data_IF_753983835573
#
_entry.id   IF_753983835573
#
_cell.length_a   1.000
_cell.length_b   1.000
_cell.length_c   1.000
_cell.angle_alpha   90.00
_cell.angle_beta   90.00
_cell.angle_gamma   90.00
#
_symmetry.space_group_name_H-M   'P 1'
#
loop_
_entity.id
_entity.type
_entity.pdbx_description
1 polymer ?
#
# COMPACT_ATOMS: atom_id res chain seq x y z
N UNK A 1 -88.43 -25.73 -10.00
CA UNK A 1 -88.31 -24.93 -8.85
C UNK A 1 -86.41 -24.90 -9.31
N UNK A 2 -85.52 -24.34 -10.00
CA UNK A 2 -84.04 -25.09 -10.08
C UNK A 2 -83.33 -23.82 -9.70
N UNK A 3 -82.66 -24.07 -8.54
CA UNK A 3 -81.69 -23.44 -7.96
C UNK A 3 -80.44 -22.69 -8.59
N UNK A 4 -79.73 -22.05 -9.35
CA UNK A 4 -78.56 -21.71 -9.84
C UNK A 4 -77.46 -21.67 -8.78
N UNK A 5 -76.57 -21.78 -8.06
CA UNK A 5 -75.75 -21.65 -7.60
C UNK A 5 -74.42 -21.18 -8.08
N UNK A 6 -73.93 -19.60 -8.05
CA UNK A 6 -72.84 -18.85 -8.53
C UNK A 6 -71.85 -18.69 -7.85
N UNK A 7 -70.88 -20.14 -8.80
CA UNK A 7 -69.64 -20.31 -8.64
C UNK A 7 -68.83 -18.72 -8.76
N UNK A 8 -67.92 -18.26 -7.11
CA UNK A 8 -67.37 -17.14 -7.50
C UNK A 8 -65.81 -17.90 -7.51
N UNK A 9 -65.16 -17.56 -8.70
CA UNK A 9 -63.64 -17.36 -9.19
C UNK A 9 -62.78 -16.55 -8.53
N UNK A 10 -62.33 -17.06 -7.43
CA UNK A 10 -60.70 -16.25 -6.72
C UNK A 10 -59.87 -16.32 -7.44
N UNK A 11 -59.33 -15.57 -8.33
CA UNK A 11 -58.20 -15.09 -8.99
C UNK A 11 -57.34 -15.35 -8.12
N UNK A 12 -56.12 -15.89 -7.88
CA UNK A 12 -54.75 -15.44 -7.10
C UNK A 12 -54.06 -15.01 -7.78
N UNK A 13 -53.80 -13.70 -7.67
CA UNK A 13 -52.72 -12.81 -8.00
C UNK A 13 -51.28 -13.20 -7.56
N UNK A 14 -50.40 -14.00 -8.20
CA UNK A 14 -49.44 -14.41 -7.39
C UNK A 14 -48.50 -12.84 -8.45
N UNK A 15 -47.75 -12.83 -6.75
CA UNK A 15 -46.76 -11.34 -7.11
C UNK A 15 -45.39 -11.51 -6.62
N UNK A 16 -44.97 -11.55 -8.17
CA UNK A 16 -43.54 -12.44 -8.04
C UNK A 16 -42.36 -11.01 -7.90
N UNK A 17 -42.16 -10.87 -6.80
CA UNK A 17 -41.12 -10.52 -5.93
C UNK A 17 -39.60 -10.48 -6.67
N UNK A 18 -39.28 -10.17 -7.87
CA UNK A 18 -38.22 -10.47 -8.66
C UNK A 18 -37.33 -9.36 -7.60
N UNK A 19 -36.60 -9.80 -6.56
CA UNK A 19 -35.37 -9.37 -6.17
C UNK A 19 -33.96 -9.33 -6.50
N UNK A 20 -33.95 -7.88 -7.31
CA UNK A 20 -33.12 -7.67 -8.24
C UNK A 20 -31.70 -7.74 -7.25
N UNK A 21 -30.61 -8.70 -7.45
CA UNK A 21 -29.31 -8.35 -6.57
C UNK A 21 -28.74 -7.69 -7.57
N UNK A 22 -28.79 -6.64 -6.87
CA UNK A 22 -28.01 -5.32 -7.47
C UNK A 22 -26.32 -5.46 -7.34
N UNK A 23 -26.22 -6.00 -8.29
CA UNK A 23 -24.12 -6.29 -8.50
C UNK A 23 -23.47 -5.30 -8.03
N UNK A 24 -23.09 -5.05 -7.44
CA UNK A 24 -21.92 -3.72 -6.79
C UNK A 24 -21.07 -3.80 -7.71
N UNK A 25 -20.77 -2.91 -8.42
CA UNK A 25 -19.47 -2.97 -9.48
C UNK A 25 -18.31 -2.80 -8.56
N UNK A 26 -17.10 -4.22 -8.94
CA UNK A 26 -16.02 -4.17 -8.22
C UNK A 26 -15.18 -2.72 -8.43
N UNK A 27 -15.79 -2.08 -7.62
CA UNK A 27 -14.57 -0.82 -8.00
C UNK A 27 -12.99 -0.94 -7.71
N UNK A 28 -12.68 -1.36 -8.88
CA UNK A 28 -11.13 -1.65 -8.65
C UNK A 28 -10.34 -0.50 -8.10
N UNK A 29 -10.64 -0.70 -6.78
CA UNK A 29 -9.97 0.41 -5.92
C UNK A 29 -8.04 0.00 -6.28
N UNK A 30 -7.55 1.46 -6.48
CA UNK A 30 -6.24 1.87 -6.90
C UNK A 30 -5.51 1.06 -5.37
N UNK A 31 -5.77 1.09 -3.64
CA UNK A 31 -5.40 0.27 -2.59
C UNK A 31 -5.28 -1.20 -2.93
N UNK A 32 -6.14 -2.11 -3.73
CA UNK A 32 -6.20 -3.34 -3.57
C UNK A 32 -5.59 -3.40 -4.67
N UNK A 33 -4.67 -2.90 -5.89
CA UNK A 33 -3.81 -2.84 -6.99
C UNK A 33 -2.01 -2.88 -6.18
N UNK A 34 -2.28 -1.66 -5.60
CA UNK A 34 -0.80 -1.01 -4.80
C UNK A 34 -0.35 -2.57 -3.63
N UNK A 35 -1.42 -2.90 -3.05
CA UNK A 35 -1.59 -4.23 -1.82
C UNK A 35 -0.96 -5.57 -2.53
N UNK A 36 -1.65 -6.18 -3.82
CA UNK A 36 -1.43 -7.05 -4.53
C UNK A 36 0.24 -6.83 -5.57
N UNK A 37 0.46 -5.85 -5.22
CA UNK A 37 2.03 -5.68 -6.09
C UNK A 37 3.12 -5.97 -5.23
N UNK A 38 2.49 -4.87 -4.10
CA UNK A 38 3.46 -5.53 -2.56
C UNK A 38 3.74 -7.05 -2.36
N UNK A 39 2.69 -7.33 -2.90
CA UNK A 39 2.89 -9.50 -2.16
C UNK A 39 3.64 -10.26 -3.16
N UNK A 40 3.33 -9.34 -4.82
CA UNK A 40 3.93 -9.97 -5.71
C UNK A 40 5.53 -10.01 -5.59
N UNK A 41 5.77 -8.30 -4.75
CA UNK A 41 7.34 -7.79 -5.08
C UNK A 41 8.10 -8.28 -3.47
N UNK A 42 7.22 -8.72 -2.77
CA UNK A 42 7.64 -9.50 -1.08
C UNK A 42 8.32 -11.15 -2.07
N UNK A 43 7.81 -11.83 -2.53
CA UNK A 43 8.42 -13.04 -3.00
C UNK A 43 9.41 -13.09 -3.68
N UNK A 44 10.16 -12.10 -4.78
CA UNK A 44 11.32 -11.84 -4.83
C UNK A 44 12.73 -11.81 -3.66
N UNK A 45 12.65 -12.40 -2.67
CA UNK A 45 13.12 -11.65 -1.56
C UNK A 45 13.73 -11.24 -1.81
N UNK A 46 13.72 -9.77 -2.04
CA UNK A 46 14.44 -8.42 -2.83
C UNK A 46 15.45 -7.70 -1.18
N UNK A 47 16.41 -7.86 -1.42
CA UNK A 47 17.81 -7.52 -0.41
C UNK A 47 17.85 -6.08 -0.23
N UNK A 48 17.29 -5.31 1.16
CA UNK A 48 17.89 -4.18 1.41
C UNK A 48 18.67 -3.44 0.56
N UNK A 49 18.78 -1.91 0.56
CA UNK A 49 20.12 -1.45 -0.27
C UNK A 49 19.83 -0.10 0.20
N UNK A 50 20.75 0.36 0.93
CA UNK A 50 20.52 2.08 1.26
C UNK A 50 20.73 2.68 0.53
N UNK A 51 19.93 3.63 -0.15
CA UNK A 51 19.63 4.67 -1.10
C UNK A 51 19.47 3.72 -2.49
N UNK A 52 18.56 2.56 -2.22
CA UNK A 52 18.46 1.81 -3.91
C UNK A 52 17.13 1.94 -4.01
N UNK A 53 16.46 2.00 -5.39
CA UNK A 53 15.33 2.32 -6.20
C UNK A 53 15.48 3.72 -6.45
N UNK A 54 16.28 4.57 -6.20
CA UNK A 54 15.95 5.65 -6.54
C UNK A 54 16.55 6.22 -7.95
N UNK A 55 16.98 5.37 -9.01
CA UNK A 55 17.60 5.25 -10.38
C UNK A 55 16.48 6.20 -11.03
N UNK A 56 16.92 6.58 -12.31
CA UNK A 56 16.16 6.70 -13.34
C UNK A 56 14.59 6.63 -13.66
N UNK A 57 14.59 4.99 -13.61
CA UNK A 57 13.55 4.43 -13.52
C UNK A 57 13.68 3.51 -11.88
N UNK A 58 11.95 3.87 -11.82
CA UNK A 58 11.57 2.69 -10.41
C UNK A 58 12.03 1.23 -10.31
N UNK A 59 12.67 0.79 -9.19
CA UNK A 59 12.75 -0.89 -9.35
C UNK A 59 14.37 -0.89 -8.42
N UNK A 60 14.56 -2.19 -8.46
CA UNK A 60 15.98 -2.38 -7.68
C UNK A 60 17.20 -1.64 -8.43
N UNK A 61 17.73 -1.24 -7.45
CA UNK A 61 19.14 -0.55 -7.21
C UNK A 61 20.18 -0.93 -6.76
N UNK A 62 21.85 -0.50 -7.41
CA UNK A 62 22.95 -0.42 -6.49
C UNK A 62 22.26 1.01 -5.60
N UNK A 63 22.56 0.46 -4.02
CA UNK A 63 22.28 2.09 -3.07
C UNK A 63 23.83 3.11 -3.18
N UNK A 64 23.03 4.36 -2.99
CA UNK A 64 24.28 5.31 -2.93
C UNK A 64 25.31 4.98 -1.62
N UNK A 65 24.78 4.84 -0.63
CA UNK A 65 25.39 4.46 0.47
C UNK A 65 25.60 5.98 1.38
N UNK A 66 25.19 7.04 0.62
CA UNK A 66 25.18 8.02 1.21
C UNK A 66 24.68 8.54 2.48
N UNK A 67 25.50 8.83 3.74
CA UNK A 67 25.03 9.05 4.79
C UNK A 67 24.80 7.82 5.67
N UNK A 68 24.96 6.85 5.19
CA UNK A 68 24.70 5.23 5.79
C UNK A 68 25.94 5.06 6.85
N UNK A 69 25.30 4.76 8.00
CA UNK A 69 25.90 4.90 9.49
C UNK A 69 25.48 3.44 10.19
N UNK A 70 24.96 2.66 9.26
CA UNK A 70 24.98 0.99 10.25
C UNK A 70 25.90 0.15 10.10
N UNK A 71 26.11 -1.15 10.83
CA UNK A 71 26.64 -1.62 12.03
C UNK A 71 27.41 -2.22 10.76
N UNK A 72 27.08 -2.55 9.45
CA UNK A 72 27.95 -3.56 8.77
C UNK A 72 28.16 -3.10 7.52
N UNK A 73 29.92 -2.82 7.58
CA UNK A 73 31.15 -2.05 7.59
C UNK A 73 31.79 -3.07 6.13
N UNK A 74 32.30 -2.51 4.90
CA UNK A 74 32.09 -1.42 4.43
C UNK A 74 30.57 -1.19 4.15
N UNK A 75 30.24 0.13 3.70
CA UNK A 75 28.31 -0.13 3.47
C UNK A 75 28.48 -0.89 2.39
N UNK A 76 27.48 -2.17 2.58
CA UNK A 76 27.58 -3.28 1.45
C UNK A 76 26.40 -2.55 0.22
N UNK A 77 25.19 -1.38 0.41
CA UNK A 77 24.54 -1.34 -0.62
C UNK A 77 25.66 -0.70 -2.12
N UNK A 78 26.27 -0.90 -1.92
CA UNK A 78 27.52 -0.33 -3.19
C UNK A 78 27.45 -1.41 -3.87
N UNK A 79 27.17 -2.57 -3.44
CA UNK A 79 27.43 -3.39 -4.21
C UNK A 79 26.20 -4.53 -4.48
N UNK A 80 25.08 -4.46 -3.45
CA UNK A 80 24.38 -5.06 -2.98
C UNK A 80 22.98 -4.06 -4.04
N UNK A 81 22.29 -5.09 -5.10
CA UNK A 81 21.29 -4.49 -6.00
C UNK A 81 20.02 -4.88 -5.43
N UNK A 82 19.07 -3.67 -4.99
CA UNK A 82 17.79 -3.92 -3.93
C UNK A 82 17.50 -2.34 -3.83
N UNK A 83 16.47 -2.13 -2.82
CA UNK A 83 15.48 -1.39 -2.62
C UNK A 83 15.81 -0.75 -0.90
N UNK A 84 15.63 0.69 -0.79
CA UNK A 84 15.39 1.03 0.80
C UNK A 84 14.16 1.15 1.04
N UNK A 85 13.45 1.65 1.65
CA UNK A 85 12.45 1.74 2.31
C UNK A 85 10.98 2.96 1.72
N UNK A 86 11.96 3.78 1.01
CA UNK A 86 11.01 4.69 -0.10
C UNK A 86 11.42 4.25 -1.88
N UNK A 87 12.42 3.68 -1.79
CA UNK A 87 12.49 3.09 -3.35
C UNK A 87 11.60 1.74 -3.14
N UNK A 88 11.43 1.42 -2.28
CA UNK A 88 10.22 0.26 -2.19
C UNK A 88 8.98 1.08 -2.39
N UNK A 89 8.37 1.95 -1.65
CA UNK A 89 7.35 2.50 -1.80
C UNK A 89 7.19 2.80 -3.36
N UNK A 90 8.23 3.72 -3.62
CA UNK A 90 8.35 4.30 -5.20
C UNK A 90 7.87 3.49 -6.12
N UNK A 91 8.61 1.80 -5.91
CA UNK A 91 8.29 1.22 -6.97
C UNK A 91 7.09 0.27 -6.91
N UNK A 92 6.41 -0.12 -5.62
CA UNK A 92 5.00 -0.60 -6.00
C UNK A 92 3.84 0.45 -6.28
N UNK A 93 3.94 1.88 -5.96
CA UNK A 93 3.10 3.19 -6.43
C UNK A 93 3.40 3.13 -8.11
N UNK A 94 4.77 3.14 -8.27
CA UNK A 94 4.79 3.20 -10.19
C UNK A 94 4.17 2.39 -10.82
N UNK A 95 4.20 1.19 -10.88
CA UNK A 95 3.42 -0.32 -10.70
C UNK A 95 2.06 -0.25 -10.93
N UNK A 96 1.74 0.02 -9.28
CA UNK A 96 -0.28 0.46 -9.64
C UNK A 96 -0.80 1.25 -10.31
N UNK A 97 0.10 2.45 -10.52
CA UNK A 97 -0.40 3.85 -11.11
C UNK A 97 -0.30 4.12 -12.53
N UNK A 98 1.53 2.93 -13.25
CA UNK A 98 1.67 3.13 -14.26
C UNK A 98 2.41 4.14 -14.84
N UNK A 99 2.45 4.86 -13.78
CA UNK A 99 3.82 5.83 -13.83
C UNK A 99 4.42 6.06 -12.49
N UNK A 100 5.29 7.15 -12.95
CA UNK A 100 6.45 7.34 -11.04
C UNK A 100 5.73 8.64 -10.58
N UNK A 101 4.69 8.21 -9.78
CA UNK A 101 3.77 9.26 -8.82
C UNK A 101 5.05 9.55 -7.98
N UNK A 102 5.62 8.65 -6.84
CA UNK A 102 6.21 9.25 -5.52
C UNK A 102 7.49 9.88 -6.43
N UNK A 103 8.23 10.00 -7.42
CA UNK A 103 9.82 9.81 -7.84
C UNK A 103 10.64 9.36 -6.74
N UNK A 104 11.92 10.33 -7.27
CA UNK A 104 13.18 9.23 -6.58
C UNK A 104 13.36 9.65 -5.71
N UNK A 105 12.70 10.60 -4.88
CA UNK A 105 12.96 11.42 -3.90
C UNK A 105 12.90 10.19 -2.39
N UNK A 106 13.35 10.56 -1.39
CA UNK A 106 13.27 10.45 -0.15
C UNK A 106 12.21 10.37 0.82
N UNK A 107 11.38 9.67 1.82
CA UNK A 107 10.49 9.56 2.69
C UNK A 107 9.71 10.86 3.14
N UNK A 108 10.63 11.98 3.38
CA UNK A 108 10.04 13.27 3.49
C UNK A 108 9.92 13.87 2.43
N UNK A 109 10.34 13.73 1.11
CA UNK A 109 9.43 14.08 -0.59
C UNK A 109 8.54 13.21 -0.53
N UNK A 110 8.55 12.04 -0.41
CA UNK A 110 6.99 10.69 -0.36
C UNK A 110 5.66 11.93 0.46
N UNK A 111 5.69 12.08 1.36
CA UNK A 111 4.96 12.86 2.74
C UNK A 111 4.63 14.11 1.84
N UNK A 112 5.31 15.07 1.22
CA UNK A 112 4.95 16.32 0.55
C UNK A 112 3.81 16.25 -0.68
N UNK A 113 4.13 15.10 -1.05
CA UNK A 113 3.50 14.38 -2.71
C UNK A 113 2.22 13.67 -1.87
N UNK A 114 1.58 13.59 -0.66
CA UNK A 114 0.41 12.69 0.12
C UNK A 114 -0.46 13.91 0.74
N UNK A 115 -1.33 13.26 0.98
CA UNK A 115 -1.93 13.87 1.59
C UNK A 115 -2.51 12.87 3.37
N UNK A 116 -2.19 13.90 4.55
CA UNK A 116 -2.79 12.82 5.59
C UNK A 116 -3.90 12.41 5.32
N UNK A 117 -4.39 10.89 6.00
CA UNK A 117 -5.61 10.05 6.28
C UNK A 117 -5.63 9.94 7.59
N UNK A 118 -6.75 10.11 8.22
CA UNK A 118 -7.37 9.70 9.62
C UNK A 118 -7.08 8.26 9.79
N UNK A 119 -8.34 7.89 8.57
CA UNK A 119 -8.71 6.06 8.71
C UNK A 119 -7.74 5.94 7.34
N UNK A 120 -6.75 5.01 7.76
CA UNK A 120 -6.26 4.36 6.55
C UNK A 120 -6.97 2.72 5.98
N UNK A 121 -6.40 3.03 4.66
CA UNK A 121 -7.09 1.88 3.73
C UNK A 121 -5.82 1.53 3.09
N UNK A 122 -5.69 -0.29 3.08
CA UNK A 122 -4.51 -0.93 2.35
C UNK A 122 -3.83 -0.58 1.43
N UNK A 123 -3.09 -0.09 1.22
CA UNK A 123 -2.04 0.36 0.14
C UNK A 123 -1.72 2.18 0.43
N UNK A 124 -2.42 2.33 1.45
CA UNK A 124 -1.62 4.19 2.40
C UNK A 124 0.13 3.76 2.43
N UNK A 125 0.33 4.60 2.69
CA UNK A 125 1.42 4.86 2.89
C UNK A 125 1.97 4.66 4.58
N UNK A 126 2.18 4.27 5.12
CA UNK A 126 2.46 4.82 7.10
C UNK A 126 3.84 4.88 6.97
N UNK A 127 4.47 6.32 7.68
CA UNK A 127 5.40 6.81 7.84
C UNK A 127 6.02 7.21 9.61
N UNK A 128 6.87 7.12 9.82
CA UNK A 128 7.58 6.95 11.15
C UNK A 128 9.09 8.25 10.93
N UNK A 129 8.98 8.55 12.33
CA UNK A 129 9.69 10.23 12.43
C UNK A 129 8.75 11.07 13.15
N UNK A 130 9.15 12.72 12.34
CA UNK A 130 8.40 13.45 13.02
C UNK A 130 8.01 14.00 11.78
N UNK A 131 6.05 14.22 11.96
CA UNK A 131 5.70 15.15 10.89
C UNK A 131 4.71 16.18 11.80
N UNK A 132 5.41 17.78 11.46
CA UNK A 132 4.63 18.59 12.53
C UNK A 132 4.19 19.55 11.22
N UNK A 133 3.49 20.57 11.76
CA UNK A 133 2.68 21.82 10.39
C UNK A 133 4.37 22.32 9.70
N UNK A 134 5.11 22.83 10.45
CA UNK A 134 6.34 23.29 10.16
C UNK A 134 7.84 22.47 9.74
N UNK A 135 7.59 21.23 10.06
CA UNK A 135 8.81 19.69 10.15
C UNK A 135 8.43 18.94 9.64
N UNK A 136 9.34 17.99 8.72
CA UNK A 136 8.84 16.66 8.18
C UNK A 136 10.31 16.14 8.42
N UNK A 137 10.82 15.32 9.22
CA UNK A 137 11.85 14.50 9.06
C UNK A 137 11.31 13.23 9.41
N UNK A 138 11.35 12.48 8.20
CA UNK A 138 10.88 10.89 8.30
C UNK A 138 12.23 10.32 7.80
N UNK A 139 12.13 9.09 8.62
CA UNK A 139 13.11 8.06 8.32
C UNK A 139 12.97 6.67 7.76
N UNK A 140 11.53 6.45 7.97
CA UNK A 140 11.18 5.44 7.71
C UNK A 140 9.67 5.46 7.01
N UNK A 141 9.28 4.58 5.81
CA UNK A 141 7.96 4.05 5.52
C UNK A 141 7.81 2.56 4.64
N UNK A 142 6.88 2.26 5.55
CA UNK A 142 6.03 1.12 5.17
C UNK A 142 4.76 1.26 4.04
N UNK A 143 4.48 0.15 3.47
CA UNK A 143 2.96 0.22 2.80
C UNK A 143 1.74 -0.81 3.46
N UNK A 144 1.16 0.11 4.01
CA UNK A 144 0.01 -0.55 4.82
C UNK A 144 -0.88 -1.71 3.92
N UNK A 145 -0.82 -2.40 4.66
CA UNK A 145 -1.75 -4.30 4.21
C UNK A 145 -2.94 -3.97 5.20
N UNK A 146 -3.36 -3.18 6.12
CA UNK A 146 -4.21 -4.01 6.81
C UNK A 146 -4.10 -4.31 8.50
N UNK A 147 -4.93 -4.52 9.15
CA UNK A 147 -4.64 -5.26 10.32
C UNK A 147 -3.41 -4.91 11.43
N UNK A 148 -2.77 -3.60 11.14
CA UNK A 148 -1.69 -3.16 11.73
C UNK A 148 -0.04 -3.86 11.03
N UNK A 149 -0.02 -4.12 9.97
CA UNK A 149 0.38 -4.64 8.95
C UNK A 149 1.38 -3.82 8.27
N UNK A 150 2.15 -3.65 8.11
CA UNK A 150 2.84 -3.11 6.41
C UNK A 150 3.80 -3.94 5.91
N UNK A 151 4.04 -4.00 4.46
CA UNK A 151 5.08 -4.30 3.30
C UNK A 151 6.35 -3.33 3.99
N UNK A 152 7.11 -3.64 3.91
CA UNK A 152 8.40 -2.54 4.15
C UNK A 152 9.91 -3.22 3.73
N UNK A 153 11.13 -2.29 3.13
CA UNK A 153 12.47 -2.58 3.10
C UNK A 153 12.74 -2.17 4.69
N UNK A 154 13.20 -2.99 6.07
CA UNK A 154 13.18 -2.43 7.18
C UNK A 154 14.58 -1.87 7.34
N UNK A 155 16.11 -2.90 7.01
CA UNK A 155 17.20 -2.46 7.08
C UNK A 155 18.47 -3.28 6.42
N UNK A 156 19.16 -2.54 6.18
CA UNK A 156 20.47 -3.41 5.49
C UNK A 156 20.65 -4.71 6.14
N UNK A 157 21.00 -5.48 5.43
CA UNK A 157 21.42 -7.35 5.84
C UNK A 157 19.30 -7.83 5.93
N UNK A 158 18.81 -7.53 5.81
CA UNK A 158 16.93 -7.72 6.12
C UNK A 158 16.46 -7.57 4.47
N UNK A 159 15.78 -8.82 3.81
CA UNK A 159 14.84 -8.61 2.53
C UNK A 159 13.50 -7.65 2.78
N UNK A 160 13.38 -7.34 2.07
CA UNK A 160 11.53 -6.61 1.97
C UNK A 160 10.25 -7.62 2.36
N UNK A 161 10.07 -7.78 3.24
CA UNK A 161 8.83 -8.30 4.43
C UNK A 161 8.00 -7.50 5.16
N UNK A 162 6.74 -8.43 5.63
CA UNK A 162 5.77 -8.05 6.37
C UNK A 162 6.11 -8.02 7.86
N UNK A 163 6.18 -6.43 8.49
CA UNK A 163 6.32 -6.37 9.82
C UNK A 163 5.40 -5.55 10.20
N UNK A 164 4.68 -5.69 12.08
CA UNK A 164 3.77 -4.87 12.30
C UNK A 164 4.33 -3.59 12.77
N UNK A 165 3.14 -2.76 12.58
CA UNK A 165 3.92 -1.35 12.56
C UNK A 165 3.68 -1.16 13.57
N UNK A 166 3.44 -1.62 15.02
CA UNK A 166 3.81 -1.42 16.35
C UNK A 166 5.08 -1.77 17.19
N UNK A 167 5.68 -2.44 16.18
CA UNK A 167 7.00 -2.62 16.52
C UNK A 167 8.22 -1.32 16.12
N UNK A 168 7.82 -0.11 15.59
CA UNK A 168 8.10 1.02 15.87
C UNK A 168 7.20 2.24 16.50
N UNK A 169 8.34 2.80 17.29
CA UNK A 169 7.63 3.84 18.50
C UNK A 169 7.56 5.21 17.92
N UNK A 170 7.82 5.55 16.78
CA UNK A 170 7.68 6.60 16.16
C UNK A 170 7.08 6.74 15.13
N UNK A 171 5.59 7.01 15.38
CA UNK A 171 4.21 6.40 14.45
C UNK A 171 4.22 7.79 13.92
N UNK A 172 4.45 8.40 12.97
CA UNK A 172 4.01 9.63 12.06
C UNK A 172 2.99 9.59 11.23
N UNK A 173 2.37 9.14 10.87
CA UNK A 173 0.51 9.00 10.27
C UNK A 173 0.72 8.19 9.02
N UNK A 174 -0.71 7.97 8.59
CA UNK A 174 -0.70 7.42 7.47
C UNK A 174 -1.16 8.28 5.89
N UNK A 175 -0.28 7.63 4.95
CA UNK A 175 -1.04 8.84 3.90
C UNK A 175 -1.25 8.51 2.71
N UNK A 176 -2.36 8.99 1.89
CA UNK A 176 -2.76 8.48 0.63
C UNK A 176 -2.32 9.68 -0.29
N UNK A 177 -1.79 8.94 -1.58
CA UNK A 177 -1.55 9.46 -2.92
C UNK A 177 -3.03 9.94 -3.45
#
# INVERSE_FOLDING_TARGET
>A
MARRRLGMAVAALLVVLLAGTASMPLSTFVPSRIVRIAYEIERYDITYSWGGGHGARPGPTKGTCQGYSGRIKPCPAARTRGLDCSGLARWVYALAHGTDVLGPGNTDDHVRRMRPVERALPGDLVFFGKITKNKIKTHHVGIYLGRGKMMNAPETGAPVRIDDIGRRSDFAGFYRY
#
